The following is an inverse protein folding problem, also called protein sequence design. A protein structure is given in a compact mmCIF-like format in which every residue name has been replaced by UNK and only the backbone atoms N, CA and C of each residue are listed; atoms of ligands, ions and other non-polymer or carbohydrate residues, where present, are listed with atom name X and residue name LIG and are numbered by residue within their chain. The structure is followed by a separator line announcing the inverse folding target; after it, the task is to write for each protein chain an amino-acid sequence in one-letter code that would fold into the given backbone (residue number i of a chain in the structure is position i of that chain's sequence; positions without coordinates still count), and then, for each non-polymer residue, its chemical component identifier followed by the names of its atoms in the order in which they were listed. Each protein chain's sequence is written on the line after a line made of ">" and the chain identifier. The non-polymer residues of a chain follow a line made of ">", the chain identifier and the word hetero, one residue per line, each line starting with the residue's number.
data_IF_077407923280
#
_entry.id   IF_077407923280
#
_cell.length_a   1.000
_cell.length_b   1.000
_cell.length_c   1.000
_cell.angle_alpha   90.00
_cell.angle_beta   90.00
_cell.angle_gamma   90.00
#
_symmetry.space_group_name_H-M   'P 1'
#
loop_
_entity.id
_entity.type
_entity.pdbx_description
1 polymer ?
#
# COMPACT_ATOMS: atom_id res chain seq x y z
N UNK A 1 36.93 30.46 -22.33
CA UNK A 1 36.31 29.37 -22.83
C UNK A 1 36.17 28.17 -21.20
N UNK A 2 37.72 28.42 -21.05
CA UNK A 2 38.04 27.13 -19.86
C UNK A 2 36.90 27.12 -18.48
N UNK A 3 36.50 28.72 -18.10
CA UNK A 3 35.61 28.90 -17.16
C UNK A 3 34.64 28.22 -17.50
N UNK A 4 33.76 28.78 -18.63
CA UNK A 4 32.20 27.96 -18.98
C UNK A 4 32.61 26.78 -19.78
N UNK A 5 33.17 25.75 -19.76
CA UNK A 5 34.02 24.28 -19.71
C UNK A 5 33.55 23.94 -18.42
N UNK A 6 34.22 24.22 -17.31
CA UNK A 6 34.20 23.81 -16.19
C UNK A 6 33.22 24.54 -15.29
N UNK A 7 32.39 25.06 -15.76
CA UNK A 7 30.74 25.80 -14.86
C UNK A 7 30.06 24.45 -15.72
N UNK A 8 29.87 24.29 -17.04
CA UNK A 8 29.13 23.53 -17.30
C UNK A 8 29.40 22.05 -17.36
N UNK A 9 30.94 21.57 -16.65
CA UNK A 9 30.52 20.25 -16.63
C UNK A 9 30.60 20.20 -15.07
N UNK A 10 30.75 20.82 -14.44
CA UNK A 10 29.94 21.01 -12.81
C UNK A 10 28.86 21.21 -13.31
N UNK A 11 28.12 21.51 -13.94
CA UNK A 11 26.54 21.43 -13.42
C UNK A 11 26.04 20.31 -14.75
N UNK A 12 26.60 19.62 -15.80
CA UNK A 12 26.31 19.04 -15.81
C UNK A 12 26.38 17.62 -15.16
N UNK A 13 27.60 17.65 -14.38
CA UNK A 13 27.79 16.87 -12.87
C UNK A 13 26.94 16.58 -11.93
N UNK A 14 26.28 17.19 -11.72
CA UNK A 14 25.41 18.08 -10.70
C UNK A 14 24.02 16.86 -10.80
N UNK A 15 23.93 17.61 -12.49
CA UNK A 15 22.95 16.76 -13.41
C UNK A 15 22.87 15.44 -13.16
N UNK A 16 23.66 14.70 -13.82
CA UNK A 16 23.83 13.03 -13.72
C UNK A 16 24.16 12.55 -12.89
N UNK A 17 25.23 12.89 -11.63
CA UNK A 17 24.77 12.52 -10.18
C UNK A 17 23.49 12.81 -9.30
N UNK A 18 22.86 13.74 -9.67
CA UNK A 18 21.60 14.29 -8.90
C UNK A 18 21.87 13.96 -7.70
N UNK A 19 20.27 14.15 -6.87
CA UNK A 19 20.01 13.58 -5.31
C UNK A 19 20.42 12.20 -4.90
N UNK A 20 20.39 11.92 -4.10
CA UNK A 20 20.96 10.38 -3.38
C UNK A 20 21.20 9.75 -4.35
N UNK A 21 22.18 9.94 -5.57
CA UNK A 21 22.73 9.37 -6.57
C UNK A 21 21.97 8.89 -7.81
N UNK A 22 20.64 9.14 -7.92
CA UNK A 22 19.55 9.11 -9.36
C UNK A 22 19.80 10.56 -9.99
N UNK A 23 19.58 10.41 -11.20
CA UNK A 23 19.69 10.98 -12.04
C UNK A 23 18.42 11.73 -12.35
N UNK A 24 18.32 13.38 -12.39
CA UNK A 24 17.37 14.53 -12.26
C UNK A 24 16.34 13.98 -13.14
N UNK A 25 16.67 13.58 -14.64
CA UNK A 25 15.73 13.16 -15.26
C UNK A 25 15.14 11.66 -14.97
N UNK A 26 15.77 10.95 -14.39
CA UNK A 26 15.05 9.93 -13.58
C UNK A 26 13.71 9.90 -12.59
N UNK A 27 14.15 10.92 -11.85
CA UNK A 27 13.31 11.57 -10.63
C UNK A 27 12.23 12.03 -11.41
N UNK A 28 12.18 12.72 -12.57
CA UNK A 28 11.49 13.48 -13.34
C UNK A 28 10.66 12.53 -13.77
N UNK A 29 11.03 11.21 -14.61
CA UNK A 29 9.95 10.58 -15.00
C UNK A 29 9.22 9.58 -14.05
N UNK A 30 9.83 9.55 -12.72
CA UNK A 30 9.44 8.52 -11.88
C UNK A 30 8.47 9.06 -11.05
N UNK A 31 8.48 10.45 -10.78
CA UNK A 31 7.47 10.93 -10.50
C UNK A 31 6.58 11.34 -11.61
N UNK A 32 6.27 11.34 -12.65
CA UNK A 32 5.30 11.40 -13.67
C UNK A 32 4.75 9.67 -13.90
N UNK A 33 5.82 8.76 -13.44
CA UNK A 33 4.78 7.55 -13.40
C UNK A 33 3.58 6.86 -12.24
N UNK A 34 4.69 7.80 -11.13
CA UNK A 34 3.45 8.22 -9.97
C UNK A 34 2.68 8.50 -9.96
N UNK A 35 2.19 10.00 -10.16
CA UNK A 35 1.44 10.74 -10.73
C UNK A 35 0.62 10.15 -11.62
N UNK A 36 1.13 9.56 -12.96
CA UNK A 36 -0.07 8.91 -13.76
C UNK A 36 -1.09 7.63 -12.85
N UNK A 37 -0.43 6.87 -11.49
CA UNK A 37 -0.82 6.09 -10.98
C UNK A 37 -2.10 6.55 -10.04
N UNK A 38 -1.57 8.24 -9.27
CA UNK A 38 -2.34 8.82 -8.41
C UNK A 38 -3.78 9.39 -9.11
N UNK A 39 -3.39 10.27 -10.64
CA UNK A 39 -4.63 10.47 -11.48
C UNK A 39 -5.95 9.06 -11.83
N UNK A 40 -4.63 8.10 -12.19
CA UNK A 40 -5.67 6.85 -12.37
C UNK A 40 -6.24 5.90 -11.92
N UNK A 41 -6.10 6.78 -10.11
CA UNK A 41 -6.49 5.89 -9.37
C UNK A 41 -7.74 5.54 -9.08
N UNK A 42 -8.55 6.76 -9.23
CA UNK A 42 -9.98 6.49 -9.43
C UNK A 42 -10.88 5.51 -10.37
N UNK A 43 -10.34 5.50 -11.67
CA UNK A 43 -10.32 4.45 -12.36
C UNK A 43 -10.09 3.03 -12.12
N UNK A 44 -8.73 2.57 -11.55
CA UNK A 44 -8.35 1.54 -10.99
C UNK A 44 -8.66 1.19 -10.47
N UNK A 45 -9.44 1.48 -9.47
CA UNK A 45 -10.05 1.22 -8.28
C UNK A 45 -11.60 0.79 -8.39
N UNK A 46 -12.70 1.52 -9.29
CA UNK A 46 -13.45 1.63 -10.10
C UNK A 46 -13.93 0.28 -10.94
N UNK A 47 -12.47 -0.35 -11.61
CA UNK A 47 -12.08 -1.33 -12.71
C UNK A 47 -12.06 -2.64 -11.81
N UNK A 48 -11.86 -2.78 -10.36
CA UNK A 48 -11.07 -3.75 -9.23
C UNK A 48 -12.33 -3.63 -9.42
N UNK A 49 -13.29 -3.06 -8.03
CA UNK A 49 -14.50 -2.85 -7.42
C UNK A 49 -15.30 -3.85 -8.91
N UNK A 50 -15.61 -3.18 -9.65
CA UNK A 50 -16.73 -3.46 -10.83
C UNK A 50 -16.40 -5.34 -11.12
N UNK A 51 -15.36 -5.72 -11.09
CA UNK A 51 -14.63 -7.07 -11.41
C UNK A 51 -15.07 -8.01 -10.19
N UNK A 52 -14.66 -7.36 -8.85
CA UNK A 52 -15.50 -8.06 -7.63
C UNK A 52 -17.05 -8.36 -7.69
N UNK A 53 -17.26 -7.60 -7.21
CA UNK A 53 -19.40 -7.25 -8.36
C UNK A 53 -19.47 -8.30 -8.88
N UNK A 54 -18.71 -8.52 -10.29
CA UNK A 54 -19.19 -9.44 -11.08
C UNK A 54 -18.95 -10.92 -10.59
N UNK A 55 -18.22 -11.24 -9.89
CA UNK A 55 -17.75 -12.17 -9.68
C UNK A 55 -18.77 -12.67 -8.21
N UNK A 56 -19.25 -11.65 -7.41
CA UNK A 56 -20.35 -11.55 -6.10
C UNK A 56 -21.45 -11.83 -6.77
N UNK A 57 -21.58 -11.27 -8.01
CA UNK A 57 -23.18 -11.13 -8.39
C UNK A 57 -23.67 -12.42 -9.33
N UNK A 58 -22.45 -13.48 -9.02
CA UNK A 58 -22.30 -15.08 -9.42
C UNK A 58 -23.18 -15.84 -8.52
N UNK A 59 -22.75 -15.25 -7.41
CA UNK A 59 -23.97 -15.77 -6.14
C UNK A 59 -24.70 -14.98 -5.32
N UNK A 60 -25.74 -15.84 -4.53
CA UNK A 60 -27.11 -15.00 -4.04
C UNK A 60 -26.75 -14.66 -2.60
N UNK A 61 -25.69 -14.50 -2.28
CA UNK A 61 -24.97 -14.50 -0.82
C UNK A 61 -24.72 -13.20 -0.39
N UNK A 62 -25.52 -12.44 0.59
CA UNK A 62 -25.32 -11.36 1.17
C UNK A 62 -23.97 -10.95 1.45
N UNK A 63 -22.94 -12.28 2.16
CA UNK A 63 -21.85 -12.45 2.52
C UNK A 63 -20.64 -11.58 1.41
N UNK A 64 -21.07 -11.87 0.18
CA UNK A 64 -20.17 -11.67 -1.05
C UNK A 64 -20.49 -10.58 -1.34
N UNK A 65 -21.66 -9.86 -1.17
CA UNK A 65 -21.72 -7.85 -1.40
C UNK A 65 -20.76 -7.14 -0.11
N UNK A 66 -21.04 -7.99 0.96
CA UNK A 66 -20.38 -7.51 2.39
C UNK A 66 -18.72 -7.44 2.24
N UNK A 67 -18.05 -8.27 1.05
CA UNK A 67 -16.68 -8.54 1.11
C UNK A 67 -16.30 -7.75 0.41
N UNK A 68 -17.12 -7.52 -0.94
CA UNK A 68 -16.76 -6.44 -2.03
C UNK A 68 -16.98 -4.95 -1.61
N UNK A 69 -17.82 -4.79 -0.80
CA UNK A 69 -17.77 -3.67 0.12
C UNK A 69 -16.68 -3.21 0.90
N UNK A 70 -15.97 -4.02 1.42
CA UNK A 70 -14.98 -3.71 2.68
C UNK A 70 -13.59 -3.67 1.52
N UNK A 71 -13.92 -4.05 0.12
CA UNK A 71 -12.92 -3.89 -0.77
C UNK A 71 -12.13 -2.64 -1.47
N UNK A 72 -13.38 -1.62 -1.20
CA UNK A 72 -13.40 -0.17 -1.57
C UNK A 72 -12.31 0.61 -1.31
N UNK A 73 -11.87 -0.06 -0.32
CA UNK A 73 -10.72 1.08 0.67
C UNK A 73 -9.59 0.49 0.36
N UNK A 74 -9.94 -0.91 0.36
CA UNK A 74 -7.76 -1.02 -0.01
C UNK A 74 -8.18 -1.11 -1.55
N UNK A 75 -9.20 -1.56 -2.40
CA UNK A 75 -8.88 -1.59 -4.22
C UNK A 75 -8.88 0.41 -4.42
N UNK A 76 -8.45 1.02 -3.69
CA UNK A 76 -8.53 3.04 -4.00
C UNK A 76 -7.09 3.03 -3.38
N UNK A 77 -6.04 2.27 -2.70
CA UNK A 77 -4.82 2.19 -1.55
C UNK A 77 -4.01 1.63 -2.58
N UNK A 78 -4.39 0.59 -3.27
CA UNK A 78 -3.59 -0.29 -4.39
C UNK A 78 -2.75 0.50 -5.82
N UNK A 79 -2.97 1.58 -6.09
CA UNK A 79 -2.80 2.12 -7.26
C UNK A 79 -1.83 3.09 -6.71
N UNK A 80 -1.75 3.62 -5.52
CA UNK A 80 -0.82 4.16 -4.42
C UNK A 80 0.65 3.53 -4.16
N UNK A 81 0.32 2.22 -3.83
CA UNK A 81 1.25 1.02 -3.58
C UNK A 81 1.97 0.42 -4.73
N UNK A 82 1.24 0.59 -5.75
CA UNK A 82 1.62 0.00 -6.92
C UNK A 82 2.70 1.06 -8.28
N UNK A 83 1.77 2.41 -7.89
CA UNK A 83 2.55 3.65 -8.48
C UNK A 83 3.98 3.74 -7.80
N UNK A 84 3.77 3.68 -6.74
CA UNK A 84 5.36 4.03 -6.03
C UNK A 84 6.23 2.97 -5.92
N UNK A 85 6.35 1.85 -5.88
CA UNK A 85 6.97 0.66 -6.44
C UNK A 85 7.38 0.74 -8.09
N UNK A 86 6.19 0.65 -8.84
CA UNK A 86 6.84 1.28 -10.26
C UNK A 86 8.14 2.01 -10.37
N UNK A 87 7.38 3.74 -9.71
CA UNK A 87 8.29 4.65 -9.96
C UNK A 87 9.48 4.81 -9.42
N UNK A 88 9.33 3.83 -8.26
CA UNK A 88 11.28 3.53 -7.52
C UNK A 88 11.43 2.28 -7.80
N UNK A 89 10.89 1.22 -8.80
CA UNK A 89 11.88 0.29 -9.71
C UNK A 89 12.29 1.20 -11.01
N UNK A 90 11.98 2.23 -11.90
CA UNK A 90 12.52 3.22 -12.52
C UNK A 90 13.80 3.58 -12.32
N UNK A 91 13.74 4.37 -11.03
CA UNK A 91 14.77 5.15 -10.67
C UNK A 91 15.96 4.17 -10.25
N UNK A 92 16.84 4.22 -10.73
CA UNK A 92 18.48 3.79 -10.41
C UNK A 92 18.77 4.88 -8.95
N UNK A 93 18.04 4.30 -7.75
CA UNK A 93 19.21 4.65 -6.43
C UNK A 93 20.32 4.20 -6.29
N UNK A 94 21.13 5.27 -5.56
CA UNK A 94 22.39 4.66 -4.98
C UNK A 94 21.85 3.27 -3.93
N UNK A 95 23.42 2.83 -3.54
CA UNK A 95 22.91 1.79 -2.59
C UNK A 95 22.29 2.15 -1.22
N UNK A 96 22.83 3.42 -0.55
CA UNK A 96 21.68 4.19 0.52
C UNK A 96 20.56 4.04 0.30
N UNK A 97 20.21 4.91 -0.96
CA UNK A 97 18.72 5.21 -1.42
C UNK A 97 18.25 3.64 -1.82
N UNK A 98 18.47 3.09 -2.23
CA UNK A 98 18.17 1.90 -2.46
C UNK A 98 17.64 0.96 -1.35
N UNK A 99 18.24 0.99 -0.19
CA UNK A 99 17.44 0.68 1.43
C UNK A 99 16.62 1.28 1.58
N UNK A 100 16.78 2.58 1.61
CA UNK A 100 15.23 3.50 2.18
C UNK A 100 14.19 2.79 1.66
N UNK A 101 14.22 3.38 0.01
CA UNK A 101 13.21 3.31 -0.94
C UNK A 101 12.34 1.83 -0.92
N UNK A 102 13.33 0.61 -0.53
CA UNK A 102 12.88 -0.79 -0.15
C UNK A 102 11.95 -0.72 1.26
N UNK A 103 12.49 0.07 1.96
CA UNK A 103 12.29 -0.03 3.03
C UNK A 103 10.57 0.66 3.21
N UNK A 104 10.64 1.96 2.14
CA UNK A 104 9.49 2.22 1.83
C UNK A 104 8.24 1.72 1.41
N UNK A 105 8.65 0.70 0.24
CA UNK A 105 7.93 0.18 -0.73
C UNK A 105 7.37 -1.27 0.19
N UNK A 106 8.04 -1.88 1.21
CA UNK A 106 7.97 -2.34 2.08
C UNK A 106 6.83 -2.14 3.20
N UNK A 107 7.00 -1.08 3.63
CA UNK A 107 5.91 -0.57 4.28
C UNK A 107 4.76 -0.07 3.59
N UNK A 108 4.56 0.22 2.55
CA UNK A 108 3.19 0.77 1.80
C UNK A 108 2.61 -1.12 1.93
N UNK A 109 3.24 -1.94 1.25
CA UNK A 109 2.83 -3.39 1.37
C UNK A 109 2.34 -3.69 2.42
N UNK A 110 3.40 -3.24 3.40
CA UNK A 110 2.62 -4.21 4.60
C UNK A 110 1.13 -3.37 5.47
N UNK A 111 1.58 -1.92 5.05
CA UNK A 111 0.58 -1.06 5.27
C UNK A 111 -1.06 -1.77 4.75
N UNK A 112 -0.81 -1.79 3.42
CA UNK A 112 -1.91 -2.44 2.32
C UNK A 112 -2.46 -4.00 2.78
N UNK A 113 -1.75 -4.60 3.09
CA UNK A 113 -1.95 -5.97 3.57
C UNK A 113 -3.01 -6.07 5.02
N UNK A 114 -2.38 -5.04 6.18
CA UNK A 114 -2.99 -5.11 7.05
C UNK A 114 -4.30 -4.46 6.90
N UNK A 115 -4.63 -3.35 6.28
CA UNK A 115 -5.68 -2.98 5.60
C UNK A 115 -6.34 -3.58 5.13
N UNK A 116 -6.19 -4.56 3.87
CA UNK A 116 -6.85 -5.80 3.36
C UNK A 116 -7.78 -6.42 4.85
N UNK A 117 -6.56 -7.30 5.30
CA UNK A 117 -6.78 -7.95 6.51
C UNK A 117 -7.93 -7.38 7.69
N UNK A 118 -7.55 -6.08 7.98
CA UNK A 118 -8.89 -5.41 8.70
C UNK A 118 -10.14 -5.23 8.41
N UNK A 119 -9.85 -4.76 7.05
CA UNK A 119 -11.52 -4.30 5.92
C UNK A 119 -12.64 -5.97 6.23
N UNK A 120 -11.79 -7.46 5.90
CA UNK A 120 -12.11 -8.77 6.01
C UNK A 120 -12.78 -9.08 7.37
N UNK A 121 -12.36 -8.47 8.34
CA UNK A 121 -13.08 -8.71 9.37
C UNK A 121 -15.03 -8.31 9.90
N UNK A 122 -14.62 -7.44 8.62
CA UNK A 122 -16.03 -6.72 9.20
C UNK A 122 -16.94 -7.70 8.50
N UNK A 123 -17.30 -8.79 6.77
CA UNK A 123 -17.74 -9.36 6.23
C UNK A 123 -18.03 -10.79 7.11
N UNK A 124 -16.81 -11.10 8.03
CA UNK A 124 -16.56 -12.07 8.66
C UNK A 124 -17.85 -11.94 10.20
N UNK A 125 -17.78 -10.69 10.26
CA UNK A 125 -18.97 -10.61 11.87
C UNK A 125 -20.06 -11.22 11.50
N UNK A 126 -20.44 -11.18 9.95
CA UNK A 126 -22.15 -11.77 9.01
C UNK A 126 -22.20 -12.84 9.40
N UNK A 127 -20.74 -13.60 8.89
CA UNK A 127 -20.92 -15.19 8.85
C UNK A 127 -21.09 -15.71 10.88
N UNK A 128 -20.43 -14.99 11.58
CA UNK A 128 -20.22 -15.13 13.22
C UNK A 128 -21.76 -15.01 13.40
N UNK A 129 -22.56 -13.96 12.88
CA UNK A 129 -24.12 -14.01 13.43
C UNK A 129 -24.68 -14.91 13.03
N UNK A 130 -24.42 -16.06 12.30
CA UNK A 130 -25.17 -17.10 11.47
C UNK A 130 -24.97 -18.15 12.50
N UNK A 131 -23.87 -18.25 13.88
CA UNK A 131 -24.22 -18.62 14.83
C UNK A 131 -24.72 -18.88 16.21
N UNK A 132 -25.60 -17.46 16.08
CA UNK A 132 -26.31 -17.45 17.00
C UNK A 132 -26.60 -18.49 17.58
N UNK A 133 -26.86 -19.91 17.65
CA UNK A 133 -26.97 -20.97 18.87
C UNK A 133 -25.85 -21.17 19.59
N UNK A 134 -24.70 -20.73 19.08
CA UNK A 134 -23.56 -20.93 20.11
C UNK A 134 -22.42 -20.02 20.91
N UNK A 135 -22.88 -18.47 19.94
CA UNK A 135 -22.43 -17.19 20.46
C UNK A 135 -23.59 -16.56 20.22
N UNK A 136 -23.62 -15.90 21.66
CA UNK A 136 -24.62 -14.80 21.66
C UNK A 136 -24.12 -13.27 20.71
N UNK A 137 -24.65 -12.27 20.31
CA UNK A 137 -24.53 -11.42 19.47
C UNK A 137 -23.87 -10.44 20.16
N UNK A 138 -23.47 -10.26 21.78
CA UNK A 138 -22.48 -9.59 22.33
C UNK A 138 -21.12 -10.03 22.34
N UNK A 139 -20.99 -11.23 22.23
CA UNK A 139 -20.07 -12.05 22.20
C UNK A 139 -19.02 -11.87 20.77
N UNK A 140 -19.87 -12.16 19.71
CA UNK A 140 -19.10 -11.73 18.59
C UNK A 140 -19.12 -10.08 18.56
N UNK A 141 -19.83 -9.21 18.40
CA UNK A 141 -19.52 -8.06 18.37
C UNK A 141 -17.81 -7.45 19.36
N UNK A 142 -18.09 -8.46 20.90
CA UNK A 142 -16.29 -8.06 21.52
C UNK A 142 -15.25 -8.63 20.88
N UNK A 143 -15.78 -10.20 19.90
CA UNK A 143 -14.72 -10.58 19.41
C UNK A 143 -14.32 -9.99 18.31
N UNK A 144 -15.32 -9.35 17.42
CA UNK A 144 -15.28 -8.65 16.28
C UNK A 144 -14.20 -7.26 16.53
N UNK A 145 -14.04 -6.61 17.68
CA UNK A 145 -13.85 -5.62 18.23
C UNK A 145 -12.32 -5.48 18.05
N UNK A 146 -12.20 -6.97 19.61
CA UNK A 146 -10.86 -6.97 19.98
C UNK A 146 -9.98 -7.50 18.77
N UNK A 147 -10.47 -8.07 18.18
CA UNK A 147 -9.52 -8.56 16.41
C UNK A 147 -9.17 -7.58 15.46
N UNK A 148 -10.14 -6.50 15.62
CA UNK A 148 -9.75 -5.21 14.64
C UNK A 148 -8.45 -4.48 15.36
N UNK A 149 -9.03 -4.43 16.58
CA UNK A 149 -7.61 -3.60 17.66
C UNK A 149 -6.56 -3.84 17.32
N UNK A 150 -6.60 -5.76 17.61
CA UNK A 150 -5.63 -6.84 17.55
C UNK A 150 -4.49 -6.69 16.18
N UNK A 151 -5.17 -6.49 14.94
CA UNK A 151 -4.64 -6.49 13.84
C UNK A 151 -4.27 -5.15 13.30
N UNK A 152 -4.84 -4.03 13.69
CA UNK A 152 -4.21 -2.73 14.16
C UNK A 152 -3.02 -2.57 14.84
N UNK A 153 -2.52 -3.04 16.00
CA UNK A 153 -1.85 -3.47 16.90
C UNK A 153 -0.18 -4.00 16.01
N UNK A 154 -0.76 -5.11 15.28
CA UNK A 154 0.19 -5.97 14.61
C UNK A 154 0.87 -4.98 14.11
N UNK A 155 -0.14 -4.61 12.77
CA UNK A 155 0.03 -3.43 11.47
C UNK A 155 0.95 -2.59 11.78
N UNK A 156 1.16 -2.09 13.14
CA UNK A 156 1.71 -0.32 13.65
C UNK A 156 3.08 -1.24 14.03
N UNK A 157 3.17 -2.91 14.64
CA UNK A 157 4.32 -3.29 15.13
C UNK A 157 5.49 -3.34 14.02
N UNK A 158 4.30 -4.34 12.83
CA UNK A 158 5.25 -4.99 11.65
C UNK A 158 5.63 -3.61 10.92
N UNK A 159 5.04 -2.44 10.82
CA UNK A 159 5.85 -0.87 10.35
C UNK A 159 6.82 -0.50 11.21
N UNK A 160 6.82 -0.59 11.82
CA UNK A 160 7.74 0.02 13.42
C UNK A 160 8.87 -0.87 13.21
N UNK A 161 9.19 -2.24 13.32
CA UNK A 161 9.72 -3.16 12.49
C UNK A 161 11.41 -2.54 11.62
N UNK A 162 9.94 -2.66 10.31
CA UNK A 162 11.11 -2.49 9.27
C UNK A 162 11.56 -1.07 9.29
N UNK A 163 11.29 -0.45 10.22
CA UNK A 163 11.91 1.05 10.39
C UNK A 163 13.20 0.64 11.45
N UNK A 164 13.35 -0.55 11.67
CA UNK A 164 14.72 -0.88 13.04
C UNK A 164 14.53 -0.41 14.21
N UNK A 165 12.76 -0.51 14.45
CA UNK A 165 12.50 -0.15 16.00
C UNK A 165 12.08 -1.32 16.44
N UNK A 166 13.06 -1.75 17.28
CA UNK A 166 12.76 -3.03 17.97
C UNK A 166 11.36 -3.18 18.72
N UNK A 167 10.11 -3.77 18.42
CA UNK A 167 9.03 -3.95 19.11
C UNK A 167 9.09 -5.22 20.11
N UNK A 168 9.92 -6.23 20.02
CA UNK A 168 10.21 -7.40 20.88
C UNK A 168 11.60 -8.31 20.41
N UNK A 169 12.33 -9.05 21.66
CA UNK A 169 13.12 -9.87 21.27
C UNK A 169 13.21 -10.88 20.45
N UNK A 170 13.58 -10.45 19.10
CA UNK A 170 14.07 -11.31 18.15
C UNK A 170 15.24 -10.70 17.64
#
# INVERSE_FOLDING_TARGET
>A
MELFNNFNDLFLSVWNKGILGVDIFQILIGIGIFLIFLIFRGIISKVIIKRLESIAKRTTNKLDDTFVHAMVGPARFLPIVLGFFIASYYMSFSEDGRAIVDTINRTLITIFIFWIIHQIIEPISYILSGLDKVLTRELIGWIIKSLKVLIFILGLAAVLELWGIKIGPI
#
